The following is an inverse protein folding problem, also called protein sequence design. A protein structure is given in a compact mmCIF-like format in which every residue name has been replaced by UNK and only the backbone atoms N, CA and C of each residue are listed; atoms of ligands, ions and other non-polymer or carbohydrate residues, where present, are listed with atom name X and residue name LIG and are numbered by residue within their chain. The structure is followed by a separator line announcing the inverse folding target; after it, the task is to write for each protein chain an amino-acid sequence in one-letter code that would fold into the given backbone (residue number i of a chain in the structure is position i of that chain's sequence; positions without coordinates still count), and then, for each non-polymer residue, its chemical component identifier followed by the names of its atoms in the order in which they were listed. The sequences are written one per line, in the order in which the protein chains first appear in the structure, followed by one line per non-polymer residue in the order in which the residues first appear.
data_IF_457668343862
#
_entry.id   IF_457668343862
#
_cell.length_a   1.000
_cell.length_b   1.000
_cell.length_c   1.000
_cell.angle_alpha   90.00
_cell.angle_beta   90.00
_cell.angle_gamma   90.00
#
_symmetry.space_group_name_H-M   'P 1'
#
loop_
_entity.id
_entity.type
_entity.pdbx_description
1 polymer ?
#
# COMPACT_ATOMS: atom_id res chain seq x y z
N UNK A 1 -0.19 1.23 -4.79
CA UNK A 1 -0.63 0.28 -4.43
C UNK A 1 -0.06 -0.77 -3.09
N UNK A 2 -0.52 -1.99 -3.05
CA UNK A 2 0.17 -2.76 -1.91
C UNK A 2 0.09 -3.97 -2.37
N UNK A 3 1.32 -4.69 -2.71
CA UNK A 3 1.17 -5.81 -3.45
C UNK A 3 1.40 -6.98 -2.37
N UNK A 4 1.09 -7.81 -1.70
CA UNK A 4 1.07 -8.84 -0.91
C UNK A 4 1.73 -10.16 -1.79
N UNK A 5 3.38 -10.82 -1.57
CA UNK A 5 3.96 -11.30 -2.40
C UNK A 5 4.27 -13.00 -1.52
N UNK A 6 5.14 -14.38 -2.35
CA UNK A 6 5.52 -15.05 -1.75
C UNK A 6 6.86 -15.14 -1.93
N UNK A 7 7.30 -15.44 -1.36
CA UNK A 7 8.74 -15.43 -1.60
C UNK A 7 9.98 -14.83 -0.62
N UNK A 8 10.39 -14.54 -1.45
CA UNK A 8 12.12 -13.16 -1.19
C UNK A 8 11.21 -11.53 -1.75
N UNK A 9 11.60 -10.91 -1.16
CA UNK A 9 11.09 -9.69 -1.46
C UNK A 9 12.57 -8.73 -2.57
N UNK A 10 13.50 -9.43 -2.80
CA UNK A 10 14.45 -8.74 -3.71
C UNK A 10 13.56 -9.31 -4.94
N UNK A 11 13.66 -10.41 -4.91
CA UNK A 11 13.52 -11.50 -6.44
C UNK A 11 11.81 -10.53 -6.84
N UNK A 12 10.96 -10.45 -5.76
CA UNK A 12 9.34 -10.12 -6.08
C UNK A 12 9.72 -8.54 -6.75
N UNK A 13 10.67 -7.50 -6.40
CA UNK A 13 11.29 -6.30 -6.88
C UNK A 13 11.17 -5.91 -8.12
N UNK A 14 12.43 -7.37 -8.11
CA UNK A 14 13.14 -7.04 -9.70
C UNK A 14 11.85 -8.23 -10.64
N UNK A 15 11.22 -8.44 -10.39
CA UNK A 15 9.95 -8.93 -11.30
C UNK A 15 8.97 -8.19 -11.38
N UNK A 16 8.05 -7.05 -10.33
CA UNK A 16 7.29 -5.91 -10.32
C UNK A 16 8.04 -5.12 -11.37
N UNK A 17 9.34 -4.56 -11.29
CA UNK A 17 10.13 -3.91 -12.21
C UNK A 17 9.92 -3.82 -13.50
N UNK A 18 10.18 -5.25 -13.61
CA UNK A 18 10.11 -5.44 -15.05
C UNK A 18 9.24 -5.63 -15.81
N UNK A 19 7.88 -5.36 -14.99
CA UNK A 19 6.56 -5.13 -16.06
C UNK A 19 6.61 -3.60 -16.01
N UNK A 20 7.35 -2.89 -15.68
CA UNK A 20 7.01 -1.53 -15.53
C UNK A 20 6.40 -0.99 -14.32
N UNK A 21 6.43 -1.38 -13.55
CA UNK A 21 6.02 -0.91 -12.19
C UNK A 21 7.20 -0.05 -11.19
N UNK A 22 7.14 0.76 -10.45
CA UNK A 22 8.34 1.36 -9.70
C UNK A 22 7.80 1.01 -8.34
N UNK A 23 8.88 0.27 -7.70
CA UNK A 23 8.96 0.09 -6.84
C UNK A 23 9.10 0.82 -5.45
N UNK A 24 8.27 1.30 -4.57
CA UNK A 24 8.67 2.62 -3.66
C UNK A 24 9.07 1.99 -2.42
N UNK A 25 8.31 1.06 -1.81
CA UNK A 25 9.05 0.88 -0.50
C UNK A 25 8.81 -0.66 -0.24
N UNK A 26 9.80 -1.54 0.29
CA UNK A 26 9.90 -2.81 0.81
C UNK A 26 9.01 -3.52 2.34
N UNK A 27 8.07 -4.30 2.31
CA UNK A 27 7.48 -3.87 3.95
C UNK A 27 7.72 -5.67 4.29
N UNK A 28 8.80 -5.47 5.23
CA UNK A 28 9.17 -7.33 5.37
C UNK A 28 8.01 -7.89 6.78
N UNK A 29 7.87 -7.27 7.46
CA UNK A 29 6.62 -7.23 8.33
C UNK A 29 5.87 -8.13 7.63
N UNK A 30 5.20 -7.48 7.01
CA UNK A 30 3.98 -8.17 6.10
C UNK A 30 4.10 -8.77 4.65
N UNK A 31 5.66 -9.21 4.66
CA UNK A 31 6.13 -9.07 3.41
C UNK A 31 5.09 -8.86 2.00
N UNK A 32 5.19 -7.66 1.69
CA UNK A 32 4.61 -6.89 0.91
C UNK A 32 5.07 -5.18 0.03
N UNK A 33 4.98 -5.46 -1.16
CA UNK A 33 6.02 -4.11 -1.93
C UNK A 33 4.90 -2.97 -1.87
N UNK A 34 5.30 -1.91 -2.14
CA UNK A 34 4.30 -0.68 -2.24
C UNK A 34 5.00 -0.19 -3.21
N UNK A 35 4.11 0.07 -4.78
CA UNK A 35 4.42 -0.35 -5.82
C UNK A 35 3.47 0.92 -6.58
N UNK A 36 3.99 1.93 -7.39
CA UNK A 36 3.28 2.41 -8.68
C UNK A 36 3.21 1.85 -9.85
N UNK A 37 2.28 2.45 -10.34
CA UNK A 37 1.78 1.57 -11.94
C UNK A 37 0.71 1.83 -12.70
N UNK A 38 0.67 1.60 -13.93
CA UNK A 38 -0.69 1.49 -14.48
C UNK A 38 -1.93 0.93 -14.14
N UNK A 39 -3.01 1.31 -14.47
CA UNK A 39 -3.66 0.30 -13.76
C UNK A 39 -3.89 -1.14 -15.03
N UNK A 40 -3.38 -1.12 -16.24
CA UNK A 40 -2.82 -2.52 -16.98
C UNK A 40 -2.03 -3.23 -16.53
N UNK A 41 -0.80 -2.57 -15.61
CA UNK A 41 0.58 -3.24 -15.16
C UNK A 41 0.27 -3.55 -13.96
N UNK A 42 -1.12 -3.08 -13.31
CA UNK A 42 -1.45 -3.60 -11.90
C UNK A 42 -2.54 -5.20 -11.99
N UNK A 43 -2.90 -5.25 -13.25
CA UNK A 43 -3.48 -6.54 -13.73
C UNK A 43 -2.83 -7.60 -14.27
N UNK A 44 -1.99 -6.91 -14.73
CA UNK A 44 -0.67 -7.81 -14.97
C UNK A 44 -0.31 -8.65 -14.01
N UNK A 45 -0.21 -7.81 -12.80
CA UNK A 45 1.13 -7.99 -11.12
C UNK A 45 0.09 -9.38 -10.93
N UNK A 46 -1.32 -8.75 -10.63
CA UNK A 46 -2.62 -9.57 -9.64
C UNK A 46 -2.27 -11.26 -10.34
N UNK A 47 -2.22 -11.26 -11.93
CA UNK A 47 -2.35 -12.83 -12.42
C UNK A 47 -1.04 -13.58 -12.30
N UNK A 48 0.03 -12.85 -11.43
CA UNK A 48 1.26 -13.79 -11.72
C UNK A 48 1.27 -14.57 -10.07
N UNK A 49 1.75 -16.15 -10.26
CA UNK A 49 1.21 -17.25 -9.42
C UNK A 49 2.22 -16.73 -7.67
N UNK A 50 2.92 -15.73 -8.21
CA UNK A 50 3.72 -14.81 -6.80
C UNK A 50 3.19 -14.19 -6.04
N UNK A 51 2.46 -13.62 -6.75
CA UNK A 51 0.95 -12.56 -5.78
C UNK A 51 0.29 -13.10 -4.83
N UNK A 52 -0.19 -12.68 -3.73
CA UNK A 52 -0.88 -13.14 -2.99
C UNK A 52 -2.56 -11.82 -3.03
N UNK A 53 -2.35 -10.97 -2.91
CA UNK A 53 -3.01 -9.88 -2.84
C UNK A 53 -2.56 -8.10 -3.62
N UNK A 54 -3.37 -7.57 -4.24
CA UNK A 54 -3.07 -6.45 -4.35
C UNK A 54 -3.92 -5.65 -4.30
N UNK A 55 -4.01 -4.72 -3.39
CA UNK A 55 -4.88 -3.62 -2.71
C UNK A 55 -4.55 -2.42 -2.93
N UNK A 56 -5.61 -1.43 -3.20
CA UNK A 56 -5.08 0.05 -3.52
C UNK A 56 -4.68 0.62 -2.00
N UNK A 57 -4.03 2.00 -2.71
CA UNK A 57 -2.96 2.64 -1.50
C UNK A 57 -4.76 3.32 -0.86
N UNK A 58 -5.42 3.26 0.01
CA UNK A 58 -6.59 4.29 0.46
C UNK A 58 -5.85 5.58 1.16
N UNK A 59 -6.39 6.44 1.37
CA UNK A 59 -6.22 7.92 2.13
C UNK A 59 -7.18 7.23 3.22
N UNK A 60 -6.66 7.52 4.81
CA UNK A 60 -7.82 7.46 5.75
C UNK A 60 -7.08 9.12 6.56
N UNK A 61 -7.95 9.26 7.10
CA UNK A 61 -8.31 10.69 7.97
C UNK A 61 -8.55 10.13 9.06
N UNK A 62 -7.61 11.48 10.03
CA UNK A 62 -7.83 11.12 11.82
C UNK A 62 -9.34 11.95 11.76
N UNK A 63 -10.73 11.20 12.85
CA UNK A 63 -11.07 12.20 13.31
C UNK A 63 -10.96 12.21 14.83
N UNK A 64 -10.94 13.50 14.58
CA UNK A 64 -10.84 14.53 15.94
C UNK A 64 -12.16 14.27 16.85
N UNK A 65 -12.57 13.46 18.03
CA UNK A 65 -13.77 13.64 18.86
C UNK A 65 -13.49 15.10 19.19
N UNK A 66 -14.56 15.68 18.92
CA UNK A 66 -14.74 17.04 19.46
C UNK A 66 -14.61 17.14 21.33
N UNK A 67 -13.15 17.34 21.70
CA UNK A 67 -12.79 17.63 23.16
C UNK A 67 -14.19 18.63 23.58
N UNK A 68 -14.69 17.84 24.19
CA UNK A 68 -15.83 18.56 25.43
C UNK A 68 -15.01 19.54 26.16
N UNK A 69 -15.23 20.90 25.64
CA UNK A 69 -14.58 21.73 27.50
C UNK A 69 -13.97 22.90 26.39
N UNK A 70 -14.95 23.60 26.06
CA UNK A 70 -14.74 25.15 26.85
C UNK A 70 -15.90 26.05 26.52
N UNK A 71 -16.71 25.33 27.38
CA UNK A 71 -18.04 26.65 27.77
C UNK A 71 -16.78 27.17 29.46
N UNK A 72 -16.75 28.38 29.10
CA UNK A 72 -16.21 29.47 29.49
C UNK A 72 -17.22 30.50 29.44
N UNK A 73 -18.04 30.36 30.32
CA UNK A 73 -19.29 31.76 30.88
C UNK A 73 -18.02 32.11 31.79
N UNK A 74 -17.70 33.86 30.87
CA UNK A 74 -17.19 34.85 31.66
C UNK A 74 -17.65 36.11 31.18
N UNK A 75 -18.69 36.73 32.07
CA UNK A 75 -19.01 38.33 32.37
C UNK A 75 -18.86 39.10 31.05
#
# INVERSE_FOLDING_TARGET
MIVRVRGDLGSAAERVASLKATVIRRLALINALVVSASAETAERIRREGWVVSVEPDRKVSTQRRPSEGSRNDGR
#
